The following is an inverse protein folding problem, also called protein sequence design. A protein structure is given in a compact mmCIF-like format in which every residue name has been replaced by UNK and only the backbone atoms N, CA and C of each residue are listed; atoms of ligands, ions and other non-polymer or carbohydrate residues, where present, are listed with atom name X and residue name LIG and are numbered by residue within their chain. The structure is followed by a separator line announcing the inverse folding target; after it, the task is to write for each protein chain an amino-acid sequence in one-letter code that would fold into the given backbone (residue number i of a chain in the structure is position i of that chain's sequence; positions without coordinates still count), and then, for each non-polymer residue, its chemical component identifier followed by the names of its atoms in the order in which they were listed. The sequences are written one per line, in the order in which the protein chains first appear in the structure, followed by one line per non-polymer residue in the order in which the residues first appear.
data_IF_528012394021
#
_entry.id   IF_528012394021
#
_cell.length_a   1.000
_cell.length_b   1.000
_cell.length_c   1.000
_cell.angle_alpha   90.00
_cell.angle_beta   90.00
_cell.angle_gamma   90.00
#
_symmetry.space_group_name_H-M   'P 1'
#
loop_
_entity.id
_entity.type
_entity.pdbx_description
1 polymer ?
#
# COMPACT_ATOMS: atom_id res chain seq x y z
N UNK A 1 20.90 -39.11 0.88
CA UNK A 1 21.71 -38.39 1.84
C UNK A 1 20.51 -37.57 2.62
N UNK A 2 20.21 -37.68 3.49
CA UNK A 2 19.31 -36.65 4.67
C UNK A 2 19.83 -35.40 5.37
N UNK A 3 19.20 -34.37 5.09
CA UNK A 3 19.74 -33.28 5.66
C UNK A 3 18.68 -32.41 6.53
N UNK A 4 18.85 -32.25 7.92
CA UNK A 4 18.23 -31.16 8.62
C UNK A 4 18.50 -29.98 8.69
N UNK A 5 17.20 -28.96 8.37
CA UNK A 5 17.63 -27.75 8.19
C UNK A 5 16.57 -26.92 8.89
N UNK A 6 17.46 -26.29 10.53
CA UNK A 6 16.64 -25.97 11.51
C UNK A 6 15.67 -24.68 11.28
N UNK A 7 14.53 -24.51 11.37
CA UNK A 7 13.31 -23.45 10.68
C UNK A 7 13.49 -22.30 11.39
N UNK A 8 14.20 -22.52 12.59
CA UNK A 8 14.89 -21.20 13.76
C UNK A 8 16.15 -20.30 12.80
N UNK A 9 16.27 -20.99 12.31
CA UNK A 9 17.74 -19.91 11.31
C UNK A 9 16.92 -18.96 10.04
N UNK A 10 15.74 -19.10 9.75
CA UNK A 10 14.96 -17.95 8.51
C UNK A 10 13.83 -17.30 9.15
N UNK A 11 13.79 -16.57 8.46
CA UNK A 11 12.66 -15.58 9.11
C UNK A 11 11.43 -16.05 9.44
N UNK A 12 9.84 -16.02 9.22
CA UNK A 12 8.57 -16.22 8.72
C UNK A 12 8.41 -15.51 7.28
N UNK A 13 7.85 -16.85 6.23
CA UNK A 13 7.83 -16.29 5.43
C UNK A 13 7.53 -17.53 4.30
N UNK A 14 7.81 -17.42 2.97
CA UNK A 14 8.03 -18.54 2.06
C UNK A 14 10.18 -18.37 1.81
N UNK A 15 10.56 -19.81 2.25
CA UNK A 15 11.89 -20.46 1.44
C UNK A 15 11.73 -21.23 0.36
N UNK A 16 12.84 -21.23 0.10
CA UNK A 16 13.23 -22.09 -1.75
C UNK A 16 14.39 -22.75 -0.95
N UNK A 17 13.93 -24.42 -0.93
CA UNK A 17 15.16 -24.96 -1.33
C UNK A 17 15.37 -25.35 -2.55
N UNK A 18 16.84 -25.04 -2.62
CA UNK A 18 17.52 -25.58 -3.93
C UNK A 18 18.74 -27.16 -3.88
N UNK A 19 18.19 -27.96 -4.86
CA UNK A 19 19.51 -29.03 -4.99
C UNK A 19 20.50 -28.82 -6.33
N UNK A 20 21.31 -28.37 -6.05
CA UNK A 20 22.47 -28.13 -7.53
C UNK A 20 23.58 -29.81 -7.44
N UNK A 21 23.64 -29.61 -8.95
CA UNK A 21 24.79 -30.11 -9.46
C UNK A 21 26.25 -29.78 -9.06
N UNK A 22 26.76 -31.01 -8.94
CA UNK A 22 28.31 -30.55 -9.13
C UNK A 22 28.61 -29.56 -9.90
N UNK A 23 28.02 -29.43 -10.87
CA UNK A 23 28.46 -27.90 -12.00
C UNK A 23 27.75 -26.69 -11.61
N UNK A 24 26.58 -26.90 -10.34
CA UNK A 24 26.48 -25.54 -10.60
C UNK A 24 24.67 -25.47 -10.88
N UNK A 25 24.23 -26.40 -11.40
CA UNK A 25 22.94 -26.47 -12.25
C UNK A 25 21.79 -27.03 -11.49
N UNK A 26 20.86 -25.75 -11.11
CA UNK A 26 20.03 -26.42 -10.35
C UNK A 26 19.24 -27.77 -11.17
N UNK A 27 18.92 -28.99 -10.30
CA UNK A 27 18.46 -29.81 -10.29
C UNK A 27 16.89 -29.95 -9.68
N UNK A 28 16.94 -29.34 -8.71
CA UNK A 28 15.36 -29.23 -8.07
C UNK A 28 14.87 -28.12 -7.23
N UNK A 29 13.66 -27.80 -6.85
CA UNK A 29 13.49 -27.03 -6.35
C UNK A 29 12.13 -27.41 -5.10
N UNK A 30 12.25 -27.04 -3.79
CA UNK A 30 10.98 -26.84 -3.15
C UNK A 30 10.75 -26.02 -2.49
N UNK A 31 9.71 -25.56 -2.64
CA UNK A 31 9.17 -24.00 -1.63
C UNK A 31 8.36 -24.54 -0.34
N UNK A 32 9.24 -23.84 0.69
CA UNK A 32 7.90 -24.31 2.14
C UNK A 32 7.97 -23.20 2.67
N UNK A 33 6.86 -22.94 3.53
CA UNK A 33 6.37 -22.06 4.50
C UNK A 33 6.81 -21.99 5.87
N UNK A 34 7.36 -20.77 6.47
CA UNK A 34 7.65 -20.91 7.42
C UNK A 34 6.83 -19.99 8.63
N UNK A 35 6.56 -20.39 9.64
CA UNK A 35 5.74 -19.25 10.37
C UNK A 35 6.33 -19.37 11.96
N UNK A 36 6.63 -18.39 12.59
CA UNK A 36 7.13 -18.21 13.90
C UNK A 36 5.92 -17.49 15.09
N UNK A 37 5.15 -17.11 14.39
CA UNK A 37 3.78 -16.68 14.90
C UNK A 37 4.48 -15.33 15.84
N UNK A 38 5.44 -14.75 14.85
CA UNK A 38 5.70 -13.29 15.51
C UNK A 38 4.84 -12.03 14.87
N UNK A 39 3.89 -12.26 14.22
CA UNK A 39 3.19 -11.05 13.62
C UNK A 39 2.58 -10.50 14.95
N UNK A 40 2.31 -9.01 14.52
CA UNK A 40 1.97 -8.16 15.59
C UNK A 40 0.14 -8.67 16.27
N UNK A 41 0.06 -8.85 17.37
CA UNK A 41 -1.20 -8.72 17.68
C UNK A 41 -2.18 -7.68 18.11
N UNK A 42 -3.05 -7.79 16.87
CA UNK A 42 -3.72 -6.51 16.68
C UNK A 42 -5.04 -7.27 17.24
N UNK A 43 -5.67 -6.25 18.11
CA UNK A 43 -6.96 -6.07 19.33
C UNK A 43 -7.67 -5.27 19.17
N UNK A 44 -9.51 -5.38 18.26
CA UNK A 44 -10.13 -4.21 18.12
C UNK A 44 -11.82 -4.61 18.92
N UNK A 45 -11.82 -4.15 19.77
CA UNK A 45 -13.11 -4.10 20.49
C UNK A 45 -13.93 -2.97 20.53
N UNK A 46 -15.33 -2.59 20.25
CA UNK A 46 -16.37 -1.94 20.70
C UNK A 46 -16.70 -1.48 22.53
N UNK A 47 -16.61 -0.19 23.07
CA UNK A 47 -17.54 -0.08 24.14
C UNK A 47 -18.28 -0.32 24.70
N UNK A 48 -19.49 -0.95 23.84
CA UNK A 48 -21.01 -1.50 23.93
C UNK A 48 -20.47 -2.89 23.20
N UNK A 49 -21.69 -3.44 23.67
CA UNK A 49 -22.02 -4.93 23.23
C UNK A 49 -23.00 -4.79 22.15
N UNK A 50 -23.88 -3.72 22.09
CA UNK A 50 -24.92 -3.65 21.20
C UNK A 50 -25.22 -1.79 21.31
N UNK A 51 -26.09 -1.11 20.68
CA UNK A 51 -25.68 0.31 19.94
C UNK A 51 -26.99 0.70 19.69
N UNK A 52 -27.85 1.68 20.10
CA UNK A 52 -29.14 2.10 19.45
C UNK A 52 -28.96 2.78 18.23
N UNK A 53 -29.50 3.15 17.44
CA UNK A 53 -30.29 3.46 16.45
C UNK A 53 -29.46 4.93 16.48
N UNK A 54 -28.38 5.17 15.43
CA UNK A 54 -27.89 6.45 15.36
C UNK A 54 -26.39 6.90 17.10
N UNK A 55 -26.50 5.67 17.33
CA UNK A 55 -25.41 5.70 18.52
C UNK A 55 -24.18 6.05 18.28
N UNK A 56 -23.54 6.82 18.86
CA UNK A 56 -21.86 6.97 18.41
C UNK A 56 -21.45 5.69 19.16
N UNK A 57 -20.14 4.81 18.05
CA UNK A 57 -19.69 3.85 18.31
C UNK A 57 -18.67 4.04 18.53
N UNK A 58 -17.42 3.84 19.60
CA UNK A 58 -16.41 3.89 20.11
C UNK A 58 -15.76 2.56 20.23
N UNK A 59 -15.02 2.32 18.96
CA UNK A 59 -13.71 1.25 18.81
C UNK A 59 -12.37 1.68 19.94
N UNK A 60 -11.96 0.68 20.46
CA UNK A 60 -11.01 0.32 21.11
C UNK A 60 -9.49 -0.35 19.91
N UNK A 61 -8.86 0.55 19.85
CA UNK A 61 -7.58 -0.47 19.00
C UNK A 61 -6.52 -0.81 19.89
N UNK A 62 -6.00 -2.21 19.83
CA UNK A 62 -4.51 -2.34 20.71
C UNK A 62 -3.68 -3.01 19.53
N UNK A 63 -2.01 -2.37 19.57
CA UNK A 63 -1.22 -3.32 19.02
C UNK A 63 -0.34 -3.61 19.64
N UNK A 64 0.35 -4.77 19.98
CA UNK A 64 1.32 -5.27 20.67
C UNK A 64 2.61 -6.57 20.38
N UNK A 65 3.48 -5.80 19.91
CA UNK A 65 4.41 -6.99 19.88
C UNK A 65 4.99 -7.40 20.77
N UNK A 66 4.52 -9.09 21.01
CA UNK A 66 4.62 -10.06 22.01
C UNK A 66 3.59 -9.27 23.51
N UNK A 67 4.46 -8.53 24.26
CA UNK A 67 3.70 -8.16 25.72
C UNK A 67 3.85 -6.78 25.52
N UNK A 68 4.70 -5.64 24.33
CA UNK A 68 4.43 -4.18 24.57
C UNK A 68 3.65 -3.72 23.53
N UNK A 69 3.32 -2.88 23.56
CA UNK A 69 3.18 -1.66 22.89
C UNK A 69 3.39 -1.85 21.49
N UNK A 70 3.00 -1.66 20.70
CA UNK A 70 3.42 -1.19 19.36
C UNK A 70 3.06 -0.35 18.23
N UNK A 71 3.69 0.36 18.01
CA UNK A 71 3.84 1.97 17.48
C UNK A 71 3.42 1.85 15.69
N UNK A 72 2.63 1.98 14.88
CA UNK A 72 2.34 1.96 13.92
C UNK A 72 1.48 2.90 13.29
N UNK A 73 1.36 2.55 11.83
CA UNK A 73 0.35 3.02 11.03
C UNK A 73 -0.81 2.26 10.42
N UNK A 74 -2.36 2.52 11.07
CA UNK A 74 -3.43 1.82 11.03
C UNK A 74 -4.45 2.56 9.75
N UNK A 75 -5.14 1.68 8.97
CA UNK A 75 -6.11 1.83 8.48
C UNK A 75 -7.13 1.18 8.98
N UNK A 76 -8.51 1.68 8.76
CA UNK A 76 -10.08 1.42 9.84
C UNK A 76 -10.67 1.09 8.31
N UNK A 77 -11.09 0.28 8.01
CA UNK A 77 -12.54 0.36 7.02
C UNK A 77 -13.74 -0.08 8.14
N UNK A 78 -15.06 0.17 7.73
CA UNK A 78 -16.73 -0.13 8.00
C UNK A 78 -17.60 -0.18 7.10
N UNK A 79 -17.98 -1.27 7.19
CA UNK A 79 -18.73 -2.18 6.35
C UNK A 79 -19.89 -2.23 6.69
N UNK A 80 -21.46 -2.70 6.48
CA UNK A 80 -22.36 -3.11 6.83
C UNK A 80 -22.40 -4.65 6.33
N UNK A 81 -22.53 -5.91 7.21
CA UNK A 81 -22.22 -7.05 6.47
C UNK A 81 -23.29 -7.48 6.17
N UNK A 82 -24.96 -6.91 6.68
CA UNK A 82 -26.20 -7.20 5.99
C UNK A 82 -26.32 -6.43 4.45
N UNK A 83 -25.38 -5.75 4.13
CA UNK A 83 -25.36 -5.65 2.64
C UNK A 83 -24.23 -5.95 1.77
N UNK A 84 -23.22 -5.63 2.58
CA UNK A 84 -21.72 -6.31 1.71
C UNK A 84 -21.19 -7.45 2.71
N UNK A 85 -21.59 -8.72 2.00
CA UNK A 85 -21.16 -10.20 3.12
C UNK A 85 -19.55 -9.99 2.67
N UNK A 86 -18.73 -10.55 3.81
CA UNK A 86 -17.43 -10.46 3.48
C UNK A 86 -17.59 -12.02 4.06
N UNK A 87 -16.49 -12.83 3.25
CA UNK A 87 -15.61 -13.73 4.02
C UNK A 87 -13.91 -13.17 4.22
N UNK A 88 -13.54 -13.35 5.34
CA UNK A 88 -12.88 -13.25 5.47
C UNK A 88 -11.44 -13.86 5.67
N UNK A 89 -11.28 -15.28 4.54
CA UNK A 89 -10.76 -16.20 3.90
C UNK A 89 -10.70 -15.96 2.50
N UNK A 90 -11.89 -15.24 1.70
CA UNK A 90 -11.71 -14.75 0.31
C UNK A 90 -10.97 -14.16 -0.21
N UNK A 91 -10.40 -12.65 0.28
CA UNK A 91 -9.43 -11.78 0.04
C UNK A 91 -8.06 -12.25 0.64
N UNK A 92 -7.38 -11.41 0.06
CA UNK A 92 -5.77 -11.24 0.55
C UNK A 92 -5.72 -10.32 1.56
N UNK A 93 -5.53 -10.46 2.73
CA UNK A 93 -4.91 -9.80 3.89
C UNK A 93 -3.38 -9.16 4.02
N UNK A 94 -2.97 -8.27 4.57
CA UNK A 94 -1.45 -7.54 4.74
C UNK A 94 -0.39 -9.09 5.19
N UNK A 95 -0.94 -10.12 5.54
CA UNK A 95 0.01 -11.00 5.95
C UNK A 95 -0.30 -12.22 5.24
N UNK A 96 -1.03 -12.70 4.44
CA UNK A 96 -1.06 -13.76 3.29
C UNK A 96 -0.58 -12.96 1.88
N UNK A 97 -0.71 -11.50 1.80
CA UNK A 97 0.02 -10.53 0.86
C UNK A 97 1.61 -10.35 0.91
N UNK A 98 2.25 -10.36 1.91
CA UNK A 98 3.55 -9.99 2.29
C UNK A 98 4.51 -11.10 2.35
N UNK A 99 3.52 -12.19 2.77
CA UNK A 99 4.21 -13.06 3.74
C UNK A 99 3.90 -14.74 2.40
N UNK A 100 3.55 -14.76 1.66
CA UNK A 100 2.87 -15.55 0.83
C UNK A 100 2.25 -15.22 -0.93
N UNK A 101 1.66 -14.07 -1.24
CA UNK A 101 1.14 -14.30 -2.59
C UNK A 101 2.11 -13.89 -3.07
N UNK A 102 2.96 -12.44 -2.58
CA UNK A 102 3.86 -11.60 -3.21
C UNK A 102 5.14 -12.40 -3.43
N UNK A 103 5.40 -13.79 -2.98
CA UNK A 103 6.48 -14.65 -3.54
C UNK A 103 6.71 -15.13 -4.25
N UNK A 104 5.36 -15.77 -4.49
CA UNK A 104 4.85 -17.23 -5.42
C UNK A 104 4.35 -16.68 -6.66
N UNK A 105 4.34 -17.51 -7.51
CA UNK A 105 3.50 -17.51 -9.26
C UNK A 105 2.39 -18.35 -9.08
N UNK A 106 1.60 -17.24 -9.83
CA UNK A 106 0.38 -17.71 -9.74
C UNK A 106 -1.25 -17.48 -8.81
N UNK A 107 -2.07 -18.21 -8.91
CA UNK A 107 -3.10 -17.50 -7.88
C UNK A 107 -2.61 -18.38 -6.75
N UNK A 108 -3.33 -18.38 -5.86
CA UNK A 108 -3.28 -18.98 -4.06
C UNK A 108 -4.96 -18.76 -3.90
N UNK A 109 -5.70 -19.61 -4.33
CA UNK A 109 -7.68 -19.51 -3.40
C UNK A 109 -7.37 -19.38 -1.91
N UNK A 110 -8.29 -18.60 -1.94
CA UNK A 110 -8.29 -18.10 -0.13
C UNK A 110 -6.96 -17.82 0.63
N UNK A 111 -6.39 -17.25 0.20
CA UNK A 111 -4.84 -16.87 0.91
C UNK A 111 -4.93 -16.58 2.44
N UNK A 112 -6.05 -15.74 2.85
CA UNK A 112 -6.30 -15.58 4.16
C UNK A 112 -6.63 -17.02 5.15
N UNK A 113 -7.23 -17.88 4.46
CA UNK A 113 -6.91 -19.11 5.29
C UNK A 113 -6.12 -20.19 5.94
N UNK A 114 -4.93 -19.71 5.46
CA UNK A 114 -4.04 -20.11 6.03
C UNK A 114 -3.05 -18.76 6.87
N UNK A 115 -3.55 -18.20 7.20
CA UNK A 115 -3.51 -17.15 8.91
C UNK A 115 -4.48 -16.54 9.50
N UNK A 116 -5.85 -16.95 8.94
CA UNK A 116 -6.97 -16.46 9.87
C UNK A 116 -6.94 -17.88 11.19
N UNK A 117 -6.51 -19.26 11.19
CA UNK A 117 -6.98 -20.36 11.87
C UNK A 117 -5.81 -21.27 11.41
N UNK A 118 -4.93 -20.94 12.69
CA UNK A 118 -3.93 -21.71 12.97
C UNK A 118 -3.77 -22.99 13.83
N UNK A 119 -3.65 -24.40 12.73
CA UNK A 119 -4.07 -25.85 13.28
C UNK A 119 -3.28 -27.06 12.56
N UNK A 120 -3.53 -27.88 12.76
CA UNK A 120 -2.35 -29.10 11.85
C UNK A 120 -2.77 -29.24 10.51
N UNK A 121 -4.44 -28.84 10.67
CA UNK A 121 -4.69 -28.54 9.04
C UNK A 121 -4.35 -27.96 8.22
N UNK A 122 -4.88 -26.67 8.26
CA UNK A 122 -4.20 -25.80 7.61
C UNK A 122 -2.49 -25.56 7.40
N UNK A 123 -2.09 -26.12 8.30
CA UNK A 123 -0.43 -26.25 7.81
C UNK A 123 -0.25 -27.31 7.02
N UNK A 124 -0.98 -28.40 6.79
CA UNK A 124 -0.93 -29.37 5.85
C UNK A 124 -1.47 -29.12 4.47
N UNK A 125 -2.31 -28.31 4.66
CA UNK A 125 -3.15 -27.61 3.48
C UNK A 125 -1.99 -26.73 2.72
N UNK A 126 -1.22 -25.88 3.67
CA UNK A 126 -0.50 -25.12 3.03
C UNK A 126 1.26 -25.60 2.43
N UNK A 127 1.41 -26.63 3.33
CA UNK A 127 2.60 -26.91 2.90
C UNK A 127 2.37 -27.78 1.30
N UNK A 128 0.97 -28.77 1.06
CA UNK A 128 0.49 -29.05 0.19
C UNK A 128 0.04 -28.34 -1.26
N UNK A 129 0.04 -26.89 -0.87
CA UNK A 129 -0.21 -25.93 -1.60
C UNK A 129 1.74 -25.36 -2.17
N UNK A 130 2.11 -25.33 -1.27
CA UNK A 130 3.66 -24.98 -1.56
C UNK A 130 4.36 -26.31 -2.51
N UNK A 131 3.74 -27.21 -2.56
CA UNK A 131 4.33 -28.71 -3.17
C UNK A 131 3.97 -28.03 -4.94
N UNK A 132 2.69 -27.29 -4.91
CA UNK A 132 2.60 -26.94 -6.60
C UNK A 132 2.96 -25.68 -7.17
N UNK A 133 3.34 -25.00 -6.03
CA UNK A 133 4.09 -23.54 -6.26
C UNK A 133 5.35 -22.76 -6.46
N UNK A 134 5.36 -22.02 -7.52
CA UNK A 134 6.80 -22.00 -7.66
C UNK A 134 7.37 -20.77 -7.29
N UNK A 135 8.44 -20.31 -6.61
CA UNK A 135 9.05 -18.67 -5.90
C UNK A 135 9.07 -17.87 -7.11
N UNK A 136 8.79 -16.74 -7.13
CA UNK A 136 8.57 -15.55 -8.19
C UNK A 136 9.96 -14.85 -8.45
N UNK A 137 10.54 -14.20 -7.00
CA UNK A 137 11.09 -13.30 -7.41
C UNK A 137 12.57 -13.16 -8.37
N UNK A 138 13.01 -14.58 -8.49
CA UNK A 138 13.88 -15.12 -9.29
C UNK A 138 13.90 -16.01 -9.67
N UNK A 139 14.42 -16.69 -10.85
CA UNK A 139 15.22 -18.34 -11.46
C UNK A 139 16.48 -18.43 -10.95
N UNK A 140 17.29 -19.25 -10.67
CA UNK A 140 18.61 -19.45 -10.88
C UNK A 140 18.97 -19.52 -12.32
N UNK A 141 18.33 -20.17 -13.29
CA UNK A 141 18.95 -19.81 -14.50
C UNK A 141 19.27 -18.48 -14.99
N UNK A 142 18.19 -17.68 -14.95
CA UNK A 142 18.46 -16.11 -15.07
C UNK A 142 20.10 -15.46 -14.18
N UNK A 143 20.08 -16.10 -13.01
CA UNK A 143 21.40 -15.83 -12.26
C UNK A 143 22.54 -16.08 -12.45
N UNK A 144 22.54 -17.49 -13.10
CA UNK A 144 23.87 -17.92 -13.52
C UNK A 144 23.89 -17.62 -15.31
N UNK A 145 23.00 -17.41 -16.16
CA UNK A 145 23.10 -16.64 -17.50
C UNK A 145 23.47 -15.47 -17.47
N UNK A 146 23.21 -14.55 -16.11
CA UNK A 146 23.59 -13.31 -16.16
C UNK A 146 22.69 -12.00 -16.79
N UNK A 147 21.43 -12.96 -16.45
CA UNK A 147 20.21 -12.22 -17.33
C UNK A 147 19.36 -11.75 -16.08
N UNK A 148 19.70 -10.53 -15.16
CA UNK A 148 19.48 -9.62 -14.32
C UNK A 148 18.50 -8.49 -14.89
N UNK A 149 17.47 -8.52 -14.87
CA UNK A 149 16.22 -7.28 -15.27
C UNK A 149 16.85 -6.12 -14.67
N UNK A 150 17.19 -5.09 -15.24
CA UNK A 150 17.23 -3.66 -14.63
C UNK A 150 16.70 -3.41 -13.57
N UNK A 151 17.09 -2.22 -12.32
CA UNK A 151 16.03 -2.02 -11.42
C UNK A 151 15.52 -1.02 -12.16
N UNK A 152 13.99 -1.22 -12.93
CA UNK A 152 13.01 -0.14 -13.08
C UNK A 152 13.02 0.74 -12.11
N UNK A 153 13.16 0.67 -10.71
CA UNK A 153 12.33 1.99 -10.03
C UNK A 153 13.58 1.56 -8.67
N UNK A 154 14.12 2.79 -8.58
CA UNK A 154 15.05 3.23 -7.36
C UNK A 154 14.13 3.71 -6.00
N UNK A 155 14.64 3.00 -4.85
CA UNK A 155 13.63 3.43 -3.76
C UNK A 155 13.42 5.14 -3.59
N UNK A 156 12.30 5.37 -3.48
CA UNK A 156 12.50 7.38 -2.92
C UNK A 156 12.67 7.58 -1.76
N UNK A 157 13.91 8.43 -2.04
CA UNK A 157 14.66 8.98 -0.84
C UNK A 157 13.84 10.64 -0.63
N UNK A 158 13.10 10.99 -1.32
CA UNK A 158 12.09 11.68 -1.24
C UNK A 158 10.98 12.08 -2.04
N UNK A 159 10.07 12.96 -1.92
CA UNK A 159 8.92 13.49 -2.95
C UNK A 159 9.98 14.62 -4.04
N UNK A 160 9.06 14.46 -4.93
CA UNK A 160 9.81 15.64 -6.20
C UNK A 160 8.56 16.61 -5.91
N UNK A 161 9.27 17.38 -5.85
CA UNK A 161 7.99 18.79 -6.40
C UNK A 161 8.55 19.72 -7.36
N UNK A 162 7.25 19.02 -8.30
CA UNK A 162 7.53 20.29 -9.56
C UNK A 162 6.53 21.35 -10.02
N UNK A 163 6.50 21.69 -10.79
CA UNK A 163 5.43 22.94 -11.37
C UNK A 163 5.72 24.13 -12.42
N UNK A 164 4.82 24.86 -12.58
CA UNK A 164 5.21 25.90 -13.72
C UNK A 164 4.72 26.90 -12.66
N UNK A 165 5.70 27.94 -13.35
CA UNK A 165 5.25 29.75 -12.80
C UNK A 165 5.18 30.15 -14.60
N UNK A 166 4.25 31.09 -14.50
CA UNK A 166 3.61 31.85 -15.82
C UNK A 166 2.85 33.34 -15.36
N UNK A 167 3.15 34.21 -16.03
CA UNK A 167 2.60 35.55 -15.62
C UNK A 167 0.70 35.55 -15.77
N UNK A 168 0.48 36.54 -15.42
CA UNK A 168 -1.66 36.17 -15.12
C UNK A 168 -1.61 36.09 -16.75
N UNK A 169 -1.33 36.63 -17.70
CA UNK A 169 -1.10 36.55 -18.89
C UNK A 169 -1.16 35.16 -19.63
N UNK A 170 -0.63 34.31 -18.92
CA UNK A 170 -0.17 32.92 -19.31
C UNK A 170 1.39 32.28 -20.24
N UNK A 171 2.28 33.78 -20.19
CA UNK A 171 3.14 33.18 -20.45
C UNK A 171 4.43 33.09 -19.85
N UNK A 172 5.29 31.77 -20.08
CA UNK A 172 5.78 31.23 -19.36
C UNK A 172 7.57 32.20 -18.44
N UNK A 173 7.34 32.11 -17.43
CA UNK A 173 8.12 32.93 -16.85
C UNK A 173 9.53 31.89 -16.45
N UNK A 174 10.72 32.72 -17.27
CA UNK A 174 12.02 31.65 -17.49
C UNK A 174 12.94 32.63 -16.25
N UNK A 175 13.89 31.91 -15.61
CA UNK A 175 14.49 32.38 -14.82
C UNK A 175 14.11 33.00 -13.80
N UNK A 176 12.59 32.47 -13.09
CA UNK A 176 12.03 33.01 -12.25
C UNK A 176 12.26 32.45 -11.15
N UNK A 177 12.56 33.16 -10.08
CA UNK A 177 12.98 32.64 -8.91
C UNK A 177 11.58 32.10 -7.95
N UNK A 178 12.36 29.93 -7.72
CA UNK A 178 11.01 29.81 -6.63
C UNK A 178 11.49 29.68 -5.59
N UNK A 179 10.98 29.43 -4.74
CA UNK A 179 11.40 29.09 -3.09
C UNK A 179 10.51 28.30 -2.67
N UNK A 180 11.08 26.89 -2.24
CA UNK A 180 9.99 25.88 -1.27
C UNK A 180 10.68 26.72 0.12
N UNK A 181 9.72 25.85 1.09
CA UNK A 181 9.76 26.67 2.48
C UNK A 181 8.43 25.32 3.44
N UNK A 182 9.73 24.76 4.30
CA UNK A 182 8.72 23.81 5.38
C UNK A 182 8.45 24.60 6.41
N UNK A 183 7.48 24.64 7.13
CA UNK A 183 7.75 25.99 8.22
C UNK A 183 8.17 24.40 9.19
N UNK A 184 7.76 23.23 9.70
CA UNK A 184 7.98 22.57 10.94
C UNK A 184 9.53 22.03 10.64
N UNK A 185 9.87 22.23 9.79
CA UNK A 185 11.62 22.03 10.00
C UNK A 185 12.77 23.18 9.42
N UNK A 186 11.86 24.41 9.25
CA UNK A 186 13.10 25.50 9.33
C UNK A 186 13.90 25.37 7.98
N UNK A 187 12.99 24.57 7.16
CA UNK A 187 13.77 24.01 5.91
C UNK A 187 13.52 25.43 4.87
N UNK A 188 14.62 25.70 4.37
CA UNK A 188 14.32 26.30 2.79
C UNK A 188 15.21 26.40 1.78
N UNK A 189 14.34 25.66 0.72
CA UNK A 189 15.27 25.54 -0.53
C UNK A 189 15.08 26.77 -1.90
N UNK A 190 15.86 26.65 -3.25
CA UNK A 190 15.17 27.47 -4.01
C UNK A 190 15.83 27.09 -5.43
N UNK A 191 15.05 27.03 -6.15
CA UNK A 191 15.24 26.52 -7.45
C UNK A 191 14.65 27.91 -8.58
N UNK A 192 15.60 27.84 -9.77
CA UNK A 192 15.31 28.94 -10.86
C UNK A 192 14.39 28.17 -11.88
N UNK A 193 12.98 29.17 -12.28
CA UNK A 193 12.35 28.04 -13.91
C UNK A 193 13.37 28.13 -14.98
N UNK A 194 13.20 27.28 -15.75
CA UNK A 194 13.71 26.89 -17.11
C UNK A 194 12.71 28.03 -17.88
N UNK A 195 13.19 27.89 -19.32
CA UNK A 195 12.80 28.61 -20.46
C UNK A 195 11.34 28.17 -20.55
N UNK A 196 10.61 27.37 -20.46
CA UNK A 196 9.29 26.76 -20.35
C UNK A 196 8.62 27.46 -19.11
N UNK A 197 9.37 27.33 -17.91
CA UNK A 197 8.83 28.38 -16.86
C UNK A 197 8.15 27.08 -15.62
N UNK A 198 8.94 25.76 -16.04
CA UNK A 198 8.86 24.57 -15.32
C UNK A 198 9.91 25.00 -14.17
N UNK A 199 9.74 24.12 -12.98
CA UNK A 199 10.65 24.22 -12.03
C UNK A 199 10.37 23.03 -11.22
N UNK A 200 11.57 22.31 -10.20
CA UNK A 200 11.88 20.93 -9.82
C UNK A 200 12.55 21.14 -8.75
N UNK A 201 11.50 20.68 -7.54
CA UNK A 201 12.56 20.27 -6.16
C UNK A 201 12.66 18.50 -6.13
N UNK A 202 14.03 18.12 -6.59
CA UNK A 202 14.21 16.75 -6.14
C UNK A 202 14.29 16.16 -4.97
N UNK A 203 13.77 15.39 -4.26
CA UNK A 203 14.02 14.47 -3.30
C UNK A 203 13.49 15.23 -2.08
N UNK A 204 12.60 15.93 -1.73
CA UNK A 204 12.39 16.91 -0.81
C UNK A 204 11.70 15.61 0.38
N UNK A 205 12.64 15.45 1.64
CA UNK A 205 12.01 15.32 2.87
C UNK A 205 10.95 15.90 3.93
N UNK A 206 9.82 15.47 3.23
CA UNK A 206 8.58 16.01 4.27
C UNK A 206 7.87 14.85 5.06
N UNK A 207 7.56 15.32 6.65
CA UNK A 207 7.60 13.91 7.51
C UNK A 207 5.57 14.21 7.06
N UNK A 208 4.69 13.32 7.43
CA UNK A 208 3.80 12.97 7.57
C UNK A 208 2.78 14.04 8.49
N UNK A 209 1.43 14.94 7.46
CA UNK A 209 1.45 16.18 7.81
C UNK A 209 1.86 17.58 8.10
N UNK A 210 3.57 17.55 7.28
CA UNK A 210 4.13 18.73 6.98
C UNK A 210 3.55 19.49 5.72
N UNK A 211 3.25 20.94 6.23
CA UNK A 211 2.59 21.86 5.45
C UNK A 211 4.28 22.06 4.87
N UNK A 212 3.84 22.23 3.24
CA UNK A 212 5.17 22.74 2.44
C UNK A 212 4.67 23.90 1.67
N UNK A 213 5.12 25.04 1.60
CA UNK A 213 4.19 26.02 0.82
C UNK A 213 6.06 26.53 0.03
N UNK A 214 5.40 26.78 -1.46
CA UNK A 214 6.00 27.33 -2.37
C UNK A 214 5.36 28.67 -3.05
N UNK A 215 6.96 29.59 -3.05
CA UNK A 215 6.57 30.76 -3.22
C UNK A 215 6.94 31.04 -4.61
N UNK A 216 6.90 32.15 -5.74
CA UNK A 216 7.20 32.57 -6.22
C UNK A 216 8.04 33.96 -7.12
N UNK A 217 8.89 34.58 -7.05
CA UNK A 217 8.91 36.10 -7.92
C UNK A 217 9.25 35.62 -9.46
N UNK A 218 8.91 36.65 -10.19
CA UNK A 218 10.11 36.83 -10.82
C UNK A 218 11.49 37.65 -11.21
N UNK A 219 12.15 38.26 -12.18
CA UNK A 219 13.68 38.58 -12.97
C UNK A 219 13.39 40.20 -11.78
N UNK A 220 12.20 40.63 -12.09
CA UNK A 220 11.51 42.24 -11.42
C UNK A 220 11.06 42.30 -10.21
N UNK A 221 11.54 40.76 -9.66
CA UNK A 221 11.13 40.46 -8.16
C UNK A 221 9.38 40.95 -7.89
N UNK A 222 8.48 40.52 -9.15
CA UNK A 222 6.99 40.92 -9.39
C UNK A 222 6.54 39.23 -8.34
N UNK A 223 5.70 39.55 -7.65
CA UNK A 223 4.66 38.62 -6.80
C UNK A 223 3.13 38.03 -7.72
N UNK A 224 3.21 38.93 -8.50
CA UNK A 224 1.53 39.21 -9.28
C UNK A 224 1.72 37.54 -10.47
N UNK A 225 1.89 36.52 -10.05
CA UNK A 225 2.34 35.20 -11.00
C UNK A 225 1.08 34.37 -10.95
N UNK A 226 1.47 33.37 -11.58
CA UNK A 226 0.69 31.97 -11.73
C UNK A 226 1.46 31.00 -11.02
N UNK A 227 1.21 30.57 -10.11
CA UNK A 227 2.26 29.33 -9.60
C UNK A 227 1.36 27.97 -9.80
N UNK A 228 1.43 27.04 -10.65
CA UNK A 228 0.77 25.78 -10.73
C UNK A 228 1.96 24.89 -10.23
N UNK A 229 1.27 23.89 -9.39
CA UNK A 229 2.08 22.21 -8.67
C UNK A 229 1.51 21.21 -9.69
N UNK A 230 2.75 20.65 -10.60
CA UNK A 230 2.46 19.51 -11.05
C UNK A 230 1.41 18.48 -9.99
N UNK A 231 0.78 17.18 -9.87
CA UNK A 231 0.20 16.34 -9.08
C UNK A 231 1.28 15.62 -8.99
N UNK A 232 1.58 14.86 -7.77
CA UNK A 232 2.50 13.95 -7.26
C UNK A 232 2.09 12.74 -8.40
N UNK A 233 3.14 12.31 -9.39
CA UNK A 233 2.89 11.08 -9.87
C UNK A 233 2.80 9.89 -8.74
N UNK A 234 1.37 9.25 -9.02
CA UNK A 234 1.23 7.88 -8.38
C UNK A 234 2.50 7.02 -9.27
N UNK A 235 2.49 6.06 -8.38
CA UNK A 235 3.39 4.71 -9.08
C UNK A 235 2.59 4.06 -10.22
N UNK A 236 2.87 3.34 -11.00
CA UNK A 236 1.81 2.84 -12.00
C UNK A 236 1.39 1.72 -11.32
N UNK A 237 0.29 1.20 -11.64
CA UNK A 237 -0.46 0.50 -10.55
C UNK A 237 -0.57 -0.86 -11.55
N UNK A 238 0.29 -1.77 -10.98
CA UNK A 238 0.56 -2.92 -11.36
C UNK A 238 -0.71 -3.92 -11.43
N UNK A 239 -1.17 -4.96 -12.34
CA UNK A 239 -2.35 -5.81 -12.05
C UNK A 239 -2.01 -6.96 -10.81
N UNK A 240 -2.79 -6.72 -9.97
CA UNK A 240 -2.75 -7.57 -9.07
C UNK A 240 -3.27 -8.95 -9.54
N UNK A 241 -2.34 -10.16 -8.77
CA UNK A 241 -2.23 -11.48 -9.43
C UNK A 241 -3.02 -12.21 -8.83
N UNK A 242 -3.61 -12.03 -7.53
CA UNK A 242 -4.41 -12.80 -6.74
C UNK A 242 -5.52 -12.20 -6.58
N UNK A 243 -6.42 -12.12 -8.07
CA UNK A 243 -7.90 -11.27 -7.74
C UNK A 243 -8.77 -11.86 -6.72
N UNK A 244 -9.67 -11.53 -5.98
CA UNK A 244 -10.90 -12.27 -5.06
C UNK A 244 -11.09 -13.08 -6.23
N UNK A 245 -11.64 -14.19 -5.58
CA UNK A 245 -11.93 -15.27 -6.63
C UNK A 245 -13.61 -15.16 -7.19
N UNK A 246 -14.13 -14.52 -6.07
CA UNK A 246 -15.62 -13.83 -6.77
C UNK A 246 -15.71 -12.55 -6.66
N UNK A 247 -16.20 -12.45 -7.63
CA UNK A 247 -16.89 -11.01 -7.60
C UNK A 247 -17.81 -11.27 -7.88
N UNK A 248 -18.58 -10.29 -6.19
CA UNK A 248 -19.63 -10.53 -5.28
C UNK A 248 -20.54 -9.94 -6.67
N UNK A 249 -22.03 -10.57 -6.79
CA UNK A 249 -22.88 -9.78 -7.70
C UNK A 249 -23.11 -8.49 -7.35
N UNK A 250 -22.40 -7.47 -8.06
CA UNK A 250 -22.49 -6.05 -7.88
C UNK A 250 -23.90 -5.43 -7.86
N UNK A 251 -24.94 -6.37 -8.91
CA UNK A 251 -26.16 -5.62 -8.96
C UNK A 251 -27.08 -6.72 -7.99
N UNK A 252 -26.87 -7.46 -7.11
CA UNK A 252 -27.70 -7.81 -5.71
C UNK A 252 -27.10 -7.12 -4.78
N UNK A 253 -25.63 -6.85 -4.30
CA UNK A 253 -24.98 -6.93 -3.36
C UNK A 253 -25.61 -5.11 -3.08
N UNK A 254 -24.48 -4.55 -3.87
CA UNK A 254 -23.85 -3.32 -4.13
C UNK A 254 -25.02 -2.36 -4.40
N UNK A 255 -26.03 -2.64 -5.39
CA UNK A 255 -27.45 -1.68 -5.74
C UNK A 255 -28.16 -1.31 -4.57
N UNK A 256 -28.28 -2.33 -3.65
CA UNK A 256 -29.10 -1.79 -2.31
C UNK A 256 -28.37 -0.60 -2.00
N UNK A 257 -27.18 -0.88 -1.47
CA UNK A 257 -26.08 0.27 -0.81
C UNK A 257 -26.37 0.88 -1.66
N UNK A 258 -25.66 1.41 -2.94
CA UNK A 258 -25.80 2.65 -3.79
C UNK A 258 -26.73 3.25 -3.76
N UNK A 259 -27.74 3.09 -3.96
CA UNK A 259 -29.55 3.35 -3.79
C UNK A 259 -30.25 3.89 -2.21
N UNK A 260 -29.90 3.18 -1.16
CA UNK A 260 -29.34 3.53 0.24
C UNK A 260 -28.38 5.11 0.12
N UNK A 261 -27.12 4.84 -0.50
CA UNK A 261 -26.32 6.15 -0.39
C UNK A 261 -26.71 7.13 -1.20
N UNK A 262 -27.53 6.85 -2.49
CA UNK A 262 -28.35 8.16 -2.94
C UNK A 262 -28.99 8.67 -2.31
N UNK A 263 -30.31 7.76 -1.46
CA UNK A 263 -31.10 8.70 -0.86
C UNK A 263 -30.81 9.44 0.41
N UNK A 264 -29.51 8.85 1.01
CA UNK A 264 -28.79 9.68 2.08
C UNK A 264 -28.58 11.32 1.51
N UNK A 265 -28.09 10.99 0.57
CA UNK A 265 -27.13 11.99 -0.52
C UNK A 265 -28.45 13.35 -0.73
N UNK A 266 -29.39 12.21 -0.96
CA UNK A 266 -30.72 13.34 -1.72
C UNK A 266 -31.74 14.41 -0.17
N UNK A 267 -31.59 13.56 0.64
CA UNK A 267 -31.90 14.11 2.03
C UNK A 267 -31.36 15.12 2.78
N UNK A 268 -30.07 14.87 2.48
CA UNK A 268 -28.86 15.75 2.76
C UNK A 268 -29.39 17.37 2.14
N UNK A 269 -29.55 16.93 0.82
CA UNK A 269 -29.80 18.47 -0.09
C UNK A 269 -30.50 19.00 0.36
N UNK A 270 -31.71 18.99 1.14
CA UNK A 270 -33.65 19.12 1.18
C UNK A 270 -33.15 19.78 2.35
N UNK A 271 -31.99 20.66 2.48
CA UNK A 271 -31.96 21.92 3.89
C UNK A 271 -32.17 23.17 2.97
N UNK A 272 -33.40 23.49 3.28
CA UNK A 272 -34.09 24.68 2.92
C UNK A 272 -32.89 26.29 3.25
N UNK A 273 -32.47 26.60 2.19
CA UNK A 273 -32.13 27.85 2.36
C UNK A 273 -32.26 29.06 3.34
N UNK A 274 -32.26 28.74 5.09
CA UNK A 274 -32.68 29.60 5.77
C UNK A 274 -31.89 31.09 5.86
N UNK A 275 -33.08 32.10 4.64
CA UNK A 275 -32.58 33.69 4.62
C UNK A 275 -32.56 33.92 5.99
N UNK A 276 -31.74 34.46 6.53
CA UNK A 276 -31.89 35.81 7.74
C UNK A 276 -32.09 37.05 7.25
#
# INVERSE_FOLDING_TARGET
YIAMVPKSKFPTGVLQVTIFSAKGSPLGERVVFINHHDQLNLTVKSDLATYSRRQKVKMLISAKNKALPAEGNFSVSVIDESIVPSDDNDGPGILSDLLLTSDLRGNIEKPNYYFNQYNDQTNADLDGGMLTQVYRRFSYKNVIDDKIQPIGYIPEQGIDISGTLRTNTGLPVAKGNVRLFIPDKAYSTRTITDASGNFRFPNVIVSDSSKVRVDARDNANSANLMLTLNPLLAPPSTQYINPVGEIANIDSTLKPYLQNAKRQLNSMHTIKEVVI
#
